data_IF_679233584008
#
_entry.id   IF_679233584008
#
_cell.length_a   1.000
_cell.length_b   1.000
_cell.length_c   1.000
_cell.angle_alpha   90.00
_cell.angle_beta   90.00
_cell.angle_gamma   90.00
#
_symmetry.space_group_name_H-M   'P 1'
#
loop_
_entity.id
_entity.type
_entity.pdbx_description
1 polymer ?
#
# COMPACT_ATOMS: atom_id res chain seq x y z
N UNK A 1 -7.97 21.53 0.82
CA UNK A 1 -7.61 20.06 0.73
C UNK A 1 -9.25 19.25 0.91
N UNK A 2 -9.95 18.28 -0.11
CA UNK A 2 -10.85 18.10 -0.17
C UNK A 2 -11.52 17.14 1.11
N UNK A 3 -11.53 16.81 2.19
CA UNK A 3 -12.37 15.88 3.16
C UNK A 3 -12.95 14.66 2.69
N UNK A 4 -12.21 13.37 2.57
CA UNK A 4 -12.64 12.34 2.34
C UNK A 4 -13.91 11.84 2.28
N UNK A 5 -14.07 11.92 4.19
CA UNK A 5 -15.36 11.78 5.18
C UNK A 5 -15.61 12.99 5.99
N UNK A 6 -17.08 13.31 6.32
CA UNK A 6 -17.61 14.50 6.47
C UNK A 6 -18.19 13.82 8.26
N UNK A 7 -18.28 15.08 9.07
CA UNK A 7 -19.26 14.27 10.08
C UNK A 7 -20.46 13.73 9.43
N UNK A 8 -21.26 14.15 8.92
CA UNK A 8 -22.98 13.83 8.26
C UNK A 8 -22.26 12.26 7.17
N UNK A 9 -21.08 11.99 6.96
CA UNK A 9 -21.04 10.63 6.16
C UNK A 9 -21.02 9.58 7.26
N UNK A 10 -21.02 9.67 8.78
CA UNK A 10 -21.34 8.98 9.94
C UNK A 10 -22.48 8.89 10.79
N UNK A 11 -23.36 7.80 11.26
CA UNK A 11 -24.13 8.07 12.20
C UNK A 11 -24.34 8.58 13.10
N UNK A 12 -25.64 9.11 13.42
CA UNK A 12 -25.86 10.20 14.26
C UNK A 12 -25.24 10.24 15.81
N UNK A 13 -25.15 8.79 16.43
CA UNK A 13 -24.34 8.78 17.59
C UNK A 13 -23.05 8.51 17.75
N UNK A 14 -22.38 8.53 16.35
CA UNK A 14 -20.89 9.04 16.68
C UNK A 14 -20.91 10.79 15.90
N UNK A 15 -21.85 11.15 15.05
CA UNK A 15 -21.85 12.15 14.41
C UNK A 15 -21.72 13.33 15.40
N UNK A 16 -22.79 12.89 16.87
CA UNK A 16 -23.04 13.84 18.01
C UNK A 16 -21.57 13.32 19.36
N UNK A 17 -20.47 12.75 18.99
CA UNK A 17 -19.96 12.95 19.80
C UNK A 17 -18.30 13.89 19.75
N UNK A 18 -18.28 14.42 21.03
CA UNK A 18 -17.71 15.46 21.02
C UNK A 18 -15.76 15.23 20.49
N UNK A 19 -15.79 13.98 19.97
CA UNK A 19 -14.72 13.73 19.78
C UNK A 19 -14.55 13.42 18.05
N UNK A 20 -15.87 13.80 17.19
CA UNK A 20 -15.83 13.29 15.80
C UNK A 20 -14.76 14.13 15.09
N UNK A 21 -14.98 15.07 15.16
CA UNK A 21 -13.83 16.16 14.38
C UNK A 21 -12.57 15.79 14.30
N UNK A 22 -12.19 15.13 15.75
CA UNK A 22 -10.72 14.52 16.03
C UNK A 22 -10.71 13.41 15.13
N UNK A 23 -11.68 12.53 15.23
CA UNK A 23 -11.20 10.99 14.29
C UNK A 23 -11.51 11.85 12.98
N UNK A 24 -12.81 12.02 13.00
CA UNK A 24 -12.81 12.55 11.36
C UNK A 24 -11.50 13.07 10.26
N UNK A 25 -10.56 14.40 11.23
CA UNK A 25 -9.71 14.86 10.44
C UNK A 25 -8.16 13.58 10.68
N UNK A 26 -8.16 12.94 11.97
CA UNK A 26 -7.82 11.87 11.46
C UNK A 26 -7.60 11.01 10.56
N UNK A 27 -8.51 10.34 10.06
CA UNK A 27 -9.26 9.50 9.22
C UNK A 27 -8.65 10.40 8.37
N UNK A 28 -8.84 11.27 7.67
CA UNK A 28 -8.67 11.86 6.44
C UNK A 28 -6.66 12.21 6.39
N UNK A 29 -6.15 12.05 7.40
CA UNK A 29 -4.76 12.62 7.51
C UNK A 29 -4.12 11.45 6.94
N UNK A 30 -4.84 10.27 8.12
CA UNK A 30 -4.30 8.96 7.57
C UNK A 30 -4.43 7.93 6.39
N UNK A 31 -5.65 8.63 5.61
CA UNK A 31 -6.12 8.40 4.31
C UNK A 31 -4.80 8.66 3.08
N UNK A 32 -4.80 10.20 3.31
CA UNK A 32 -4.12 10.82 2.26
C UNK A 32 -2.76 10.54 2.48
N UNK A 33 -2.57 9.96 3.41
CA UNK A 33 -0.69 9.56 3.72
C UNK A 33 -0.66 7.74 3.01
N UNK A 34 -1.88 7.05 3.51
CA UNK A 34 -1.00 5.47 2.81
C UNK A 34 -1.69 5.43 1.50
N UNK A 35 -2.36 6.33 0.59
CA UNK A 35 -3.14 6.19 -0.41
C UNK A 35 -3.41 7.64 -1.15
N UNK A 36 -2.20 8.53 -1.34
CA UNK A 36 -2.09 9.72 -1.86
C UNK A 36 -3.15 10.52 -2.93
N UNK A 37 -3.15 9.01 -3.93
CA UNK A 37 -3.97 9.40 -5.09
C UNK A 37 -5.47 9.85 -4.60
N UNK A 38 -6.08 10.05 -3.24
CA UNK A 38 -7.11 10.14 -2.69
C UNK A 38 -7.13 11.97 -2.49
N UNK A 39 -6.11 12.17 -2.34
CA UNK A 39 -5.75 13.61 -1.95
C UNK A 39 -5.23 14.52 -3.77
N UNK A 40 -5.01 13.84 -4.36
CA UNK A 40 -4.75 14.36 -5.50
C UNK A 40 -5.40 15.18 -6.31
N UNK A 41 -5.28 16.34 -6.75
CA UNK A 41 -5.89 17.35 -8.20
C UNK A 41 -5.28 16.84 -9.73
N UNK A 42 -4.69 15.95 -9.45
CA UNK A 42 -4.30 15.62 -11.02
C UNK A 42 -3.70 14.19 -11.38
N UNK A 43 -4.49 13.19 -12.13
CA UNK A 43 -5.47 13.30 -12.08
C UNK A 43 -6.41 12.92 -10.66
N UNK A 44 -7.62 13.37 -10.40
CA UNK A 44 -8.39 13.40 -9.08
C UNK A 44 -9.25 12.12 -8.81
N UNK A 45 -9.14 11.19 -7.96
CA UNK A 45 -9.88 10.62 -7.60
C UNK A 45 -11.16 10.68 -8.41
N UNK A 46 -11.63 9.45 -8.81
CA UNK A 46 -12.61 9.27 -9.10
C UNK A 46 -13.26 9.06 -8.00
N UNK A 47 -15.15 9.52 -8.55
CA UNK A 47 -16.67 9.12 -7.49
C UNK A 47 -16.38 7.97 -6.70
N UNK A 48 -16.23 7.02 -7.74
CA UNK A 48 -16.43 5.28 -6.85
C UNK A 48 -15.03 5.16 -5.43
N UNK A 49 -13.86 5.61 -6.11
CA UNK A 49 -12.68 5.71 -5.91
C UNK A 49 -12.73 6.33 -4.41
N UNK A 50 -13.48 7.46 -4.31
CA UNK A 50 -14.05 8.36 -2.84
C UNK A 50 -15.13 7.46 -2.33
N UNK A 51 -15.92 6.88 -3.04
CA UNK A 51 -17.51 5.95 -2.10
C UNK A 51 -16.22 5.01 -1.22
N UNK A 52 -15.21 4.13 -2.16
CA UNK A 52 -15.23 3.29 -1.53
C UNK A 52 -14.14 3.61 -0.19
N UNK A 53 -12.81 4.82 -0.11
CA UNK A 53 -12.56 5.22 1.17
C UNK A 53 -13.59 5.99 1.77
N UNK A 54 -14.56 6.33 1.53
CA UNK A 54 -15.67 7.01 2.46
C UNK A 54 -15.99 5.65 3.45
N UNK A 55 -16.48 4.68 2.91
CA UNK A 55 -17.36 3.55 3.75
C UNK A 55 -15.74 2.77 4.43
N UNK A 56 -14.64 2.52 4.52
CA UNK A 56 -13.32 2.47 4.90
C UNK A 56 -13.34 3.09 6.14
N UNK A 57 -13.50 4.19 5.77
CA UNK A 57 -13.07 5.43 6.76
C UNK A 57 -13.99 5.73 7.92
N UNK A 58 -15.36 5.28 7.54
CA UNK A 58 -17.12 5.72 8.23
C UNK A 58 -16.75 4.45 9.10
N UNK A 59 -16.35 3.07 9.03
CA UNK A 59 -15.98 1.55 9.64
C UNK A 59 -15.46 2.00 10.41
N UNK A 60 -13.58 2.49 10.43
CA UNK A 60 -12.63 3.32 11.32
C UNK A 60 -13.18 3.97 12.59
N UNK A 61 -14.04 4.98 12.02
CA UNK A 61 -14.28 6.03 13.03
C UNK A 61 -15.74 5.88 13.62
N UNK A 62 -16.50 4.34 13.07
CA UNK A 62 -17.18 3.81 13.97
C UNK A 62 -16.62 3.10 15.39
N UNK A 63 -15.95 2.38 15.16
CA UNK A 63 -14.72 1.50 15.56
C UNK A 63 -14.46 2.09 16.79
N UNK A 64 -13.38 3.34 16.32
CA UNK A 64 -13.08 4.65 17.23
C UNK A 64 -13.70 5.23 18.35
N UNK A 65 -14.62 5.08 17.74
CA UNK A 65 -15.87 5.55 18.57
C UNK A 65 -16.32 4.47 19.82
N UNK A 66 -16.60 3.33 19.88
CA UNK A 66 -16.59 2.19 20.61
C UNK A 66 -15.50 1.74 21.54
N UNK A 67 -14.08 2.37 20.81
CA UNK A 67 -12.88 1.96 21.80
C UNK A 67 -12.81 2.47 23.15
N UNK A 68 -13.57 3.41 23.31
CA UNK A 68 -13.80 4.31 24.50
C UNK A 68 -14.43 4.35 25.48
N UNK A 69 -15.48 3.08 25.10
CA UNK A 69 -16.92 2.69 26.00
C UNK A 69 -16.54 1.39 26.76
N UNK A 70 -15.44 1.16 26.91
CA UNK A 70 -14.96 -0.04 27.90
C UNK A 70 -14.42 -0.50 28.93
N UNK A 71 -15.21 -1.56 29.46
CA UNK A 71 -15.16 -1.65 31.15
C UNK A 71 -14.07 -2.40 31.55
N UNK A 72 -13.11 -2.31 32.68
CA UNK A 72 -12.63 -3.88 33.54
C UNK A 72 -13.42 -4.07 33.98
N UNK A 73 -14.32 -5.45 33.38
CA UNK A 73 -14.55 -6.55 33.41
C UNK A 73 -13.95 -7.48 34.86
N UNK A 74 -14.09 -7.89 36.24
CA UNK A 74 -13.70 -8.84 36.74
C UNK A 74 -14.58 -10.03 36.56
N UNK A 75 -14.16 -11.28 35.84
CA UNK A 75 -14.73 -12.47 35.88
C UNK A 75 -14.02 -13.37 36.82
N UNK A 76 -14.82 -13.79 37.74
CA UNK A 76 -15.00 -14.86 38.75
C UNK A 76 -15.46 -16.31 38.38
N UNK A 77 -15.14 -17.56 38.12
CA UNK A 77 -15.45 -18.59 37.91
C UNK A 77 -15.19 -19.81 39.01
N UNK A 78 -15.66 -19.57 40.31
CA UNK A 78 -14.86 -20.36 41.16
C UNK A 78 -14.02 -20.12 41.54
N UNK A 79 -12.39 -21.09 41.58
CA UNK A 79 -11.11 -21.09 42.21
C UNK A 79 -10.82 -19.85 40.99
N UNK A 80 -11.05 -19.58 39.37
CA UNK A 80 -10.20 -18.96 39.10
C UNK A 80 -10.92 -17.57 38.49
N UNK A 81 -9.98 -16.38 38.63
CA UNK A 81 -10.25 -14.95 38.77
C UNK A 81 -9.32 -14.70 37.61
N UNK A 82 -10.22 -13.92 36.67
CA UNK A 82 -9.46 -13.08 35.30
C UNK A 82 -10.01 -11.81 35.49
N UNK A 83 -9.39 -10.94 35.02
CA UNK A 83 -9.63 -9.49 34.58
C UNK A 83 -9.62 -9.02 33.12
N UNK A 84 -10.50 -8.89 32.43
CA UNK A 84 -11.00 -8.67 31.29
C UNK A 84 -10.52 -6.64 31.55
N UNK A 85 -9.83 -6.54 31.00
CA UNK A 85 -9.24 -4.83 30.36
C UNK A 85 -10.41 -5.03 28.96
N UNK A 86 -11.36 -4.83 28.53
CA UNK A 86 -11.88 -4.12 27.70
C UNK A 86 -11.91 -2.62 26.78
N UNK A 87 -11.07 -2.19 27.86
CA UNK A 87 -10.76 -0.52 27.30
C UNK A 87 -9.43 -1.12 26.19
N UNK A 88 -9.98 -1.03 25.11
CA UNK A 88 -8.79 -1.26 23.63
C UNK A 88 -7.91 -0.10 23.85
N UNK A 89 -6.87 -0.40 24.00
CA UNK A 89 -5.87 0.18 23.98
C UNK A 89 -5.19 0.43 23.23
N UNK A 90 -5.67 -0.08 21.81
CA UNK A 90 -5.18 0.31 20.43
C UNK A 90 -4.77 1.69 19.48
N UNK A 91 -5.74 2.31 20.45
CA UNK A 91 -5.70 4.09 19.32
C UNK A 91 -6.26 4.07 18.51
N UNK A 92 -6.22 5.16 18.14
CA UNK A 92 -6.93 5.61 16.71
C UNK A 92 -6.24 5.07 15.51
N UNK A 93 -6.04 4.06 15.46
CA UNK A 93 -5.42 3.74 14.13
C UNK A 93 -6.11 2.84 12.80
N UNK A 94 -5.53 2.74 11.90
CA UNK A 94 -6.74 1.86 10.69
C UNK A 94 -5.61 0.51 11.18
N UNK A 95 -6.64 -0.03 10.84
CA UNK A 95 -6.20 -2.03 10.66
C UNK A 95 -5.52 -2.22 9.11
N UNK A 96 -4.19 -3.25 9.30
CA UNK A 96 -3.69 -3.49 8.22
C UNK A 96 -4.37 -3.93 6.94
N UNK A 97 -5.58 -4.55 6.97
CA UNK A 97 -6.62 -4.57 6.30
C UNK A 97 -6.95 -3.01 5.33
N UNK A 98 -7.41 -2.32 6.33
CA UNK A 98 -7.98 -1.40 6.12
C UNK A 98 -7.23 -0.34 4.67
N UNK A 99 -5.89 -0.09 5.57
CA UNK A 99 -4.56 0.21 5.03
C UNK A 99 -4.18 -0.25 3.48
N UNK A 100 -4.16 -1.84 3.73
CA UNK A 100 -4.03 -2.67 2.06
C UNK A 100 -5.03 -1.57 0.86
N UNK A 101 -6.65 -2.28 1.86
CA UNK A 101 -7.67 -1.60 0.77
C UNK A 101 -7.15 0.04 0.11
N UNK A 102 -7.30 0.90 0.88
CA UNK A 102 -6.86 2.27 1.04
C UNK A 102 -5.71 2.11 -0.16
N UNK A 103 -4.66 1.66 -0.15
CA UNK A 103 -3.62 1.44 -0.86
C UNK A 103 -4.19 0.78 -2.42
N UNK A 104 -4.97 -0.30 -2.60
CA UNK A 104 -5.22 -0.75 -3.66
C UNK A 104 -6.18 -0.15 -4.42
N UNK A 105 -7.37 0.79 -4.05
CA UNK A 105 -7.67 2.16 -4.68
C UNK A 105 -6.80 2.81 -5.57
N UNK A 106 -5.87 3.09 -4.85
CA UNK A 106 -4.69 4.01 -5.99
C UNK A 106 -4.13 3.18 -6.61
N UNK A 107 -3.49 1.82 -6.56
CA UNK A 107 -3.10 1.11 -7.43
C UNK A 107 -4.21 1.04 -8.73
N UNK A 108 -3.07 1.81 -9.75
CA UNK A 108 -3.70 1.61 -11.53
C UNK A 108 -3.18 0.43 -11.63
N UNK A 109 -4.09 -0.08 -12.71
CA UNK A 109 -3.88 -1.99 -12.94
C UNK A 109 -3.00 -2.17 -13.58
N UNK A 110 -2.01 -1.63 -13.81
CA UNK A 110 -0.25 -1.81 -14.57
C UNK A 110 1.14 -1.64 -14.02
N UNK A 111 0.88 -1.61 -12.41
CA UNK A 111 2.07 -1.78 -11.81
C UNK A 111 2.29 -2.89 -11.26
N UNK A 112 2.37 -4.10 -12.12
CA UNK A 112 3.19 -5.21 -11.42
C UNK A 112 5.03 -5.06 -11.27
N UNK A 113 5.20 -5.98 -9.82
CA UNK A 113 6.45 -6.00 -9.91
C UNK A 113 6.90 -6.50 -10.71
N UNK A 114 7.80 -6.20 -11.50
CA UNK A 114 8.44 -6.46 -12.74
C UNK A 114 9.93 -7.36 -12.27
N UNK A 115 9.92 -8.57 -12.39
CA UNK A 115 11.25 -9.28 -12.40
C UNK A 115 12.12 -9.03 -13.26
N UNK A 116 13.54 -8.65 -12.96
CA UNK A 116 14.63 -8.65 -14.08
C UNK A 116 15.03 -10.03 -14.26
N UNK A 117 15.22 -11.14 -15.04
CA UNK A 117 15.95 -11.84 -15.06
C UNK A 117 17.51 -11.81 -15.29
N UNK A 118 17.97 -11.71 -14.26
CA UNK A 118 19.59 -11.50 -14.09
C UNK A 118 20.49 -12.67 -14.25
N UNK A 119 19.92 -13.83 -15.73
CA UNK A 119 20.74 -14.86 -16.09
C UNK A 119 21.50 -14.17 -17.12
N UNK A 120 22.81 -14.09 -16.66
CA UNK A 120 23.75 -13.43 -17.72
C UNK A 120 23.79 -15.17 -18.70
N UNK A 121 22.83 -14.37 -20.28
CA UNK A 121 23.36 -15.62 -21.26
C UNK A 121 24.73 -15.61 -21.64
N UNK A 122 25.71 -16.54 -21.33
CA UNK A 122 26.69 -16.67 -21.59
C UNK A 122 26.68 -16.92 -22.99
N UNK A 123 26.70 -15.28 -23.75
CA UNK A 123 26.91 -15.50 -25.21
C UNK A 123 28.22 -15.96 -25.25
N UNK A 124 28.43 -17.31 -26.30
CA UNK A 124 29.26 -17.66 -26.78
C UNK A 124 30.78 -16.54 -27.38
N UNK A 125 31.88 -16.96 -27.09
CA UNK A 125 32.96 -16.39 -27.39
C UNK A 125 33.67 -16.45 -28.44
N UNK A 126 33.52 -15.87 -29.88
CA UNK A 126 33.94 -16.66 -31.27
C UNK A 126 35.45 -16.43 -31.33
N UNK A 127 36.23 -17.59 -31.34
CA UNK A 127 37.86 -17.30 -31.46
C UNK A 127 38.53 -15.68 -32.36
N UNK A 128 37.44 -15.69 -33.58
CA UNK A 128 37.82 -14.12 -34.55
C UNK A 128 38.05 -13.09 -33.25
N UNK A 129 37.16 -12.89 -32.41
CA UNK A 129 36.86 -12.02 -30.94
C UNK A 129 37.95 -11.70 -30.62
N UNK A 130 39.05 -12.86 -30.19
CA UNK A 130 40.24 -12.92 -29.43
C UNK A 130 41.35 -12.50 -30.15
N UNK A 131 41.27 -12.27 -31.54
CA UNK A 131 42.41 -12.41 -32.59
C UNK A 131 42.04 -10.64 -33.08
N UNK A 132 41.12 -10.05 -32.88
CA UNK A 132 41.17 -8.94 -33.53
C UNK A 132 40.65 -7.86 -32.63
N UNK A 133 40.20 -8.10 -31.27
CA UNK A 133 39.82 -7.25 -30.23
C UNK A 133 40.42 -7.88 -28.69
N UNK A 134 41.25 -8.66 -28.73
CA UNK A 134 42.19 -8.42 -27.41
C UNK A 134 41.74 -9.73 -26.40
N UNK A 135 40.79 -10.41 -26.34
CA UNK A 135 40.85 -12.06 -25.66
C UNK A 135 39.98 -12.00 -24.35
N UNK A 136 40.33 -10.85 -23.83
CA UNK A 136 39.90 -10.64 -22.07
C UNK A 136 38.70 -9.93 -22.30
N UNK A 137 37.86 -8.94 -23.13
CA UNK A 137 36.99 -7.96 -22.74
C UNK A 137 35.70 -8.07 -24.59
N UNK A 138 35.96 -8.87 -25.23
CA UNK A 138 35.59 -8.02 -26.56
C UNK A 138 34.14 -8.57 -26.80
N UNK A 139 33.08 -7.64 -26.85
CA UNK A 139 31.62 -7.85 -27.47
C UNK A 139 31.52 -8.05 -28.37
N UNK A 140 32.49 -8.61 -29.05
CA UNK A 140 32.40 -8.61 -30.72
C UNK A 140 31.67 -7.79 -31.40
N UNK A 141 31.60 -6.26 -30.96
CA UNK A 141 30.39 -5.26 -30.97
C UNK A 141 29.44 -5.01 -30.93
N UNK A 142 28.82 -6.36 -29.73
CA UNK A 142 27.44 -6.24 -29.25
C UNK A 142 27.46 -5.00 -28.57
N UNK A 143 28.35 -4.63 -27.59
CA UNK A 143 28.69 -3.50 -26.66
C UNK A 143 28.00 -2.09 -27.62
N UNK A 144 28.27 -2.19 -28.98
CA UNK A 144 27.79 -1.18 -29.84
C UNK A 144 26.28 -1.23 -30.33
N UNK A 145 26.52 -2.92 -30.94
CA UNK A 145 24.80 -2.73 -31.55
C UNK A 145 23.49 -3.65 -30.81
N UNK A 146 24.28 -4.02 -30.15
CA UNK A 146 23.27 -5.20 -28.88
C UNK A 146 23.21 -6.22 -29.28
N UNK A 147 23.85 -6.29 -30.42
CA UNK A 147 24.14 -8.10 -30.63
C UNK A 147 25.76 -8.36 -31.40
N UNK A 148 25.74 -9.39 -31.39
CA UNK A 148 27.66 -9.88 -32.46
C UNK A 148 27.82 -9.33 -33.95
N UNK A 149 28.15 -8.10 -34.16
CA UNK A 149 28.37 -7.90 -35.47
C UNK A 149 29.19 -9.11 -36.33
N UNK A 150 30.07 -9.15 -35.99
CA UNK A 150 30.95 -10.34 -37.04
C UNK A 150 30.86 -12.01 -36.17
N UNK A 151 29.04 -12.26 -35.73
CA UNK A 151 28.57 -13.62 -36.12
C UNK A 151 27.64 -13.65 -36.88
N UNK A 152 27.61 -13.83 -38.06
CA UNK A 152 26.53 -14.74 -38.81
C UNK A 152 26.30 -16.17 -38.02
N UNK A 153 24.64 -16.29 -37.93
CA UNK A 153 25.07 -17.66 -37.25
C UNK A 153 25.35 -18.99 -38.26
N UNK A 154 26.32 -19.59 -37.53
CA UNK A 154 26.10 -21.20 -38.47
C UNK A 154 25.60 -22.10 -36.95
N UNK A 155 24.11 -22.66 -37.71
CA UNK A 155 23.46 -23.66 -37.35
C UNK A 155 23.65 -24.24 -35.57
#
# INVERSE_FOLDING_TARGET
MTDIIESSDLPDDVASNAMVDMWVAGANAKAVRVAPCLGSTTPGPTEDQLAEAKLILAGAVIRWSQAGAGAVQQQVAGPFSQTLDTRQRGGYNLWPSEISQLQDICKTSGQQAYGIDTVQVIGGHSPICSIYFGGGACSCGASIAGQPIYETDVS
#
